data_IF_948069460224
#
_entry.id   IF_948069460224
#
_cell.length_a   1.000
_cell.length_b   1.000
_cell.length_c   1.000
_cell.angle_alpha   90.00
_cell.angle_beta   90.00
_cell.angle_gamma   90.00
#
_symmetry.space_group_name_H-M   'P 1'
#
loop_
_entity.id
_entity.type
_entity.pdbx_description
1 polymer ?
#
# COMPACT_ATOMS: atom_id res chain seq x y z
N UNK A 1 9.66 15.65 20.15
CA UNK A 1 9.22 14.81 20.07
C UNK A 1 7.93 14.23 20.68
N UNK A 2 6.85 15.08 21.76
CA UNK A 2 6.06 15.06 21.90
C UNK A 2 4.69 15.08 20.96
N UNK A 3 4.92 16.35 20.16
CA UNK A 3 4.13 16.68 18.66
C UNK A 3 4.09 15.57 17.63
N UNK A 4 5.40 15.16 17.86
CA UNK A 4 5.32 13.99 16.75
C UNK A 4 4.72 12.68 16.96
N UNK A 5 5.21 12.03 18.52
CA UNK A 5 4.18 11.34 18.89
C UNK A 5 2.67 11.32 18.82
N UNK A 6 1.87 12.23 18.94
CA UNK A 6 0.47 12.46 18.93
C UNK A 6 0.04 11.90 17.38
N UNK A 7 1.33 12.58 16.18
CA UNK A 7 0.51 12.79 15.20
C UNK A 7 0.72 11.19 15.02
N UNK A 8 2.04 10.80 15.42
CA UNK A 8 2.07 9.04 14.98
C UNK A 8 1.17 8.00 15.30
N UNK A 9 0.44 8.84 16.80
CA UNK A 9 -0.40 7.39 17.45
C UNK A 9 -1.63 8.14 16.62
N UNK A 10 -1.89 8.94 15.88
CA UNK A 10 -3.11 9.81 14.98
C UNK A 10 -3.30 8.62 13.88
N UNK A 11 -2.03 8.32 13.52
CA UNK A 11 -1.95 7.70 12.06
C UNK A 11 -1.24 6.15 12.53
N UNK A 12 -1.24 5.53 13.52
CA UNK A 12 -1.14 4.53 13.85
C UNK A 12 -3.07 3.89 14.43
N UNK A 13 -3.07 4.96 14.44
CA UNK A 13 -5.14 4.51 15.30
C UNK A 13 -5.97 4.15 13.68
N UNK A 14 -5.35 5.37 12.80
CA UNK A 14 -6.44 5.96 11.50
C UNK A 14 -6.02 4.71 10.98
N UNK A 15 -5.05 4.35 10.52
CA UNK A 15 -4.23 2.71 9.35
C UNK A 15 -4.81 1.66 9.92
N UNK A 16 -4.79 1.47 11.06
CA UNK A 16 -5.30 0.27 11.96
C UNK A 16 -7.04 0.20 11.55
N UNK A 17 -8.12 1.25 11.62
CA UNK A 17 -8.88 1.10 11.18
C UNK A 17 -9.17 1.18 9.95
N UNK A 18 -8.54 2.00 8.97
CA UNK A 18 -8.78 1.77 7.40
C UNK A 18 -8.69 0.67 7.08
N UNK A 19 -7.43 -0.01 7.80
CA UNK A 19 -6.95 -1.29 7.55
C UNK A 19 -7.80 -2.42 7.33
N UNK A 20 -8.35 -2.59 8.86
CA UNK A 20 -9.71 -3.25 8.83
C UNK A 20 -10.67 -3.29 8.36
N UNK A 21 -11.21 -2.07 8.00
CA UNK A 21 -12.27 -1.68 7.21
C UNK A 21 -12.37 -2.42 5.81
N UNK A 22 -11.41 -2.04 5.64
CA UNK A 22 -10.95 -2.78 4.14
C UNK A 22 -11.33 -4.09 4.00
N UNK A 23 -10.77 -4.96 5.17
CA UNK A 23 -10.84 -6.46 5.26
C UNK A 23 -12.46 -6.60 5.22
N UNK A 24 -13.17 -5.85 5.94
CA UNK A 24 -15.00 -5.75 6.11
C UNK A 24 -15.25 -5.24 4.90
N UNK A 25 -14.61 -4.46 4.19
CA UNK A 25 -14.96 -4.08 2.19
C UNK A 25 -14.97 -5.33 1.67
N UNK A 26 -14.06 -5.66 1.64
CA UNK A 26 -13.95 -6.65 0.54
C UNK A 26 -14.79 -7.96 1.26
N UNK A 27 -14.49 -8.45 1.94
CA UNK A 27 -15.94 -9.32 3.22
C UNK A 27 -17.45 -9.28 2.64
N UNK A 28 -17.30 -8.06 2.64
CA UNK A 28 -18.91 -7.53 2.39
C UNK A 28 -19.38 -7.71 0.73
N UNK A 29 -18.37 -7.03 0.54
CA UNK A 29 -18.62 -7.32 -1.01
C UNK A 29 -18.84 -8.85 -1.57
N UNK A 30 -18.18 -9.59 -1.69
CA UNK A 30 -17.92 -10.66 -1.95
C UNK A 30 -18.93 -11.51 -1.36
N UNK A 31 -19.05 -11.46 0.04
CA UNK A 31 -20.15 -11.96 0.75
C UNK A 31 -21.65 -12.09 -0.08
N UNK A 32 -21.45 -10.77 -0.83
CA UNK A 32 -22.81 -10.50 -1.20
C UNK A 32 -23.14 -11.04 -2.95
N UNK A 33 -22.04 -10.89 -3.84
CA UNK A 33 -21.77 -11.00 -4.89
C UNK A 33 -21.47 -12.41 -5.69
N UNK A 34 -20.56 -12.97 -4.65
CA UNK A 34 -19.82 -14.03 -4.89
C UNK A 34 -18.78 -13.60 -5.60
N UNK A 35 -18.53 -12.63 -6.28
CA UNK A 35 -18.00 -11.82 -7.68
C UNK A 35 -16.66 -11.41 -7.19
N UNK A 36 -15.44 -11.83 -7.73
CA UNK A 36 -14.37 -11.02 -7.64
C UNK A 36 -13.98 -9.73 -8.41
N UNK A 37 -15.12 -9.78 -9.40
CA UNK A 37 -15.16 -8.84 -9.81
C UNK A 37 -15.35 -6.88 -9.49
N UNK A 38 -16.11 -7.26 -8.72
CA UNK A 38 -16.89 -6.50 -7.50
C UNK A 38 -15.71 -5.89 -6.61
N UNK A 39 -15.05 -6.91 -6.57
CA UNK A 39 -13.66 -6.36 -5.31
C UNK A 39 -12.73 -5.40 -6.27
N UNK A 40 -12.22 -6.20 -7.73
CA UNK A 40 -11.66 -5.42 -8.35
C UNK A 40 -12.21 -3.76 -8.39
N UNK A 41 -13.09 -3.83 -8.44
CA UNK A 41 -14.21 -2.19 -9.55
C UNK A 41 -13.39 -1.85 -8.24
N UNK A 42 -13.62 -2.15 -6.65
CA UNK A 42 -13.30 -0.75 -5.79
C UNK A 42 -12.47 -0.78 -5.45
N UNK A 43 -11.25 -1.49 -6.00
CA UNK A 43 -9.92 -1.24 -5.67
C UNK A 43 -9.68 -0.17 -7.33
N UNK A 44 -9.96 -0.25 -7.92
CA UNK A 44 -9.84 -0.03 -9.01
C UNK A 44 -10.44 2.22 -8.95
N UNK A 45 -11.76 1.75 -8.48
CA UNK A 45 -12.44 3.36 -8.05
C UNK A 45 -11.19 3.58 -6.86
N UNK A 46 -11.07 3.47 -5.92
CA UNK A 46 -9.80 3.35 -4.81
C UNK A 46 -8.74 4.72 -5.81
N UNK A 47 -8.26 3.75 -6.70
CA UNK A 47 -6.70 4.16 -7.11
C UNK A 47 -7.08 5.28 -8.25
N UNK A 48 -7.97 4.88 -8.87
CA UNK A 48 -8.64 6.46 -9.92
C UNK A 48 -8.77 7.11 -9.07
N UNK A 49 -9.45 7.15 -8.39
CA UNK A 49 -9.73 8.46 -7.13
C UNK A 49 -8.49 8.94 -6.75
N UNK A 50 -7.68 8.10 -6.15
CA UNK A 50 -6.02 8.60 -5.34
C UNK A 50 -5.48 9.32 -6.68
N UNK A 51 -5.53 8.69 -7.75
CA UNK A 51 -4.61 9.57 -8.92
C UNK A 51 -5.51 10.88 -8.99
N UNK A 52 -6.68 10.99 -9.63
CA UNK A 52 -7.51 11.97 -9.93
C UNK A 52 -7.16 13.43 -8.81
N UNK A 53 -7.13 13.10 -7.99
CA UNK A 53 -7.27 14.12 -6.17
C UNK A 53 -6.05 14.10 -6.53
N UNK A 54 -4.43 13.22 -6.26
CA UNK A 54 -3.21 14.04 -6.40
C UNK A 54 -2.82 15.60 -6.62
N UNK A 55 -3.34 15.73 -7.72
CA UNK A 55 -2.51 17.06 -8.16
C UNK A 55 -3.54 18.34 -7.05
N UNK A 56 -5.37 18.29 -6.93
CA UNK A 56 -6.14 19.21 -6.24
C UNK A 56 -5.45 19.06 -4.63
N UNK A 57 -4.81 17.65 -4.12
CA UNK A 57 -4.25 17.27 -2.67
C UNK A 57 -2.93 18.25 -2.07
N UNK A 58 -2.28 18.30 -3.14
CA UNK A 58 -1.62 19.14 -3.31
C UNK A 58 -1.39 20.18 -3.09
N UNK A 59 -2.10 20.81 -3.76
CA UNK A 59 -2.81 22.29 -4.07
C UNK A 59 -3.55 23.19 -2.91
N UNK A 60 -4.26 21.81 -2.30
CA UNK A 60 -5.21 22.29 -1.12
C UNK A 60 -3.84 22.40 0.28
N UNK A 61 -2.61 21.29 -0.05
CA UNK A 61 -2.06 20.99 1.08
C UNK A 61 -0.72 22.50 1.28
N UNK A 62 -0.73 22.75 0.37
CA UNK A 62 0.09 24.12 -0.03
C UNK A 62 -0.58 25.57 0.62
N UNK A 63 -1.54 25.51 0.27
CA UNK A 63 -2.73 26.89 0.33
C UNK A 63 -3.33 26.94 1.40
N UNK A 64 -3.76 26.02 1.98
CA UNK A 64 -4.77 26.11 3.27
C UNK A 64 -3.56 25.69 4.68
N UNK A 65 -3.99 25.85 5.68
CA UNK A 65 -2.86 25.36 7.45
C UNK A 65 -3.58 24.09 7.44
N UNK A 66 -2.36 23.72 7.17
CA UNK A 66 -2.18 22.16 7.44
C UNK A 66 -2.46 21.37 8.52
N UNK A 67 -3.02 22.11 9.34
CA UNK A 67 -3.69 21.57 10.58
C UNK A 67 -4.86 21.38 10.30
N UNK A 68 -5.76 22.22 9.76
CA UNK A 68 -6.69 22.37 8.97
C UNK A 68 -7.12 21.28 8.10
N UNK A 69 -6.21 20.97 7.06
CA UNK A 69 -6.17 20.37 6.26
C UNK A 69 -6.29 18.60 6.32
N UNK A 70 -5.58 18.22 7.50
CA UNK A 70 -5.13 17.38 8.38
C UNK A 70 -7.04 16.63 8.84
N UNK A 71 -7.43 17.64 9.67
CA UNK A 71 -8.24 17.40 10.58
C UNK A 71 -9.86 17.47 10.01
N UNK A 72 -9.82 18.24 8.36
CA UNK A 72 -10.58 18.04 7.17
C UNK A 72 -10.47 16.81 6.77
N UNK A 73 -9.39 16.12 5.96
CA UNK A 73 -9.38 14.62 5.81
C UNK A 73 -9.48 13.80 6.70
N UNK A 74 -9.89 13.94 7.86
CA UNK A 74 -9.95 13.01 8.81
C UNK A 74 -11.36 12.96 9.17
N UNK A 75 -12.09 13.91 9.33
CA UNK A 75 -13.46 13.81 9.33
C UNK A 75 -14.40 13.29 8.29
N UNK A 76 -13.72 14.06 7.00
CA UNK A 76 -14.58 13.84 5.97
C UNK A 76 -14.41 12.19 5.50
N UNK A 77 -12.62 11.68 5.99
CA UNK A 77 -13.04 10.24 5.81
C UNK A 77 -13.74 9.53 7.45
N UNK A 78 -13.78 10.02 7.96
CA UNK A 78 -14.86 9.50 9.09
C UNK A 78 -16.58 9.34 8.36
N UNK A 79 -16.62 10.81 7.90
CA UNK A 79 -18.51 10.69 7.77
C UNK A 79 -17.96 9.45 6.45
N UNK A 80 -17.45 9.35 5.65
CA UNK A 80 -17.26 8.10 4.41
C UNK A 80 -17.34 6.63 4.93
N UNK A 81 -16.70 6.92 6.41
CA UNK A 81 -16.70 5.27 7.04
C UNK A 81 -17.91 5.26 7.50
N UNK A 82 -18.64 5.74 8.04
CA UNK A 82 -19.72 6.14 8.63
C UNK A 82 -21.18 5.62 7.72
N UNK A 83 -20.89 6.20 6.29
CA UNK A 83 -21.97 6.02 5.31
C UNK A 83 -22.14 4.50 5.18
N UNK A 84 -20.53 4.17 5.12
CA UNK A 84 -20.13 3.02 4.71
C UNK A 84 -20.62 2.14 5.48
N UNK A 85 -21.19 2.16 6.47
CA UNK A 85 -21.72 1.31 7.45
C UNK A 85 -23.36 1.38 7.76
N UNK A 86 -24.03 2.28 6.79
CA UNK A 86 -25.27 2.43 6.82
C UNK A 86 -25.54 1.46 5.24
N UNK A 87 -24.78 1.37 4.71
CA UNK A 87 -25.36 0.53 3.48
C UNK A 87 -24.75 -0.94 3.11
N UNK A 88 -25.38 -1.90 2.96
CA UNK A 88 -25.00 -2.96 2.41
C UNK A 88 -25.02 -3.20 0.76
N UNK A 89 -25.48 -2.06 -0.15
CA UNK A 89 -25.01 -2.68 -1.50
C UNK A 89 -23.59 -2.31 -2.02
N UNK A 90 -23.35 -3.45 -2.41
CA UNK A 90 -21.76 -3.34 -3.36
C UNK A 90 -21.37 -2.35 -4.01
N UNK A 91 -22.44 -1.49 -4.95
CA UNK A 91 -21.68 -0.62 -5.50
C UNK A 91 -21.94 0.65 -5.18
N UNK A 92 -22.23 0.68 -4.27
CA UNK A 92 -22.81 2.29 -2.89
C UNK A 92 -20.72 1.85 -2.51
N UNK A 93 -20.51 1.01 -2.26
CA UNK A 93 -19.65 0.28 -1.19
C UNK A 93 -18.26 0.63 -2.29
N UNK A 94 -18.26 0.68 -3.29
CA UNK A 94 -17.37 0.54 -4.46
C UNK A 94 -17.23 1.95 -4.55
N UNK A 95 -18.30 2.87 -4.59
CA UNK A 95 -18.22 4.54 -4.74
C UNK A 95 -17.60 5.47 -3.43
N UNK A 96 -17.87 4.86 -2.04
CA UNK A 96 -17.49 5.16 -1.15
C UNK A 96 -16.27 4.77 -0.82
N UNK A 97 -15.73 3.64 -1.41
CA UNK A 97 -14.24 3.65 -1.19
C UNK A 97 -13.28 4.52 -1.67
N UNK A 98 -13.76 5.03 -3.39
CA UNK A 98 -13.30 5.57 -3.81
C UNK A 98 -13.64 7.19 -3.51
N UNK A 99 -14.47 7.78 -2.71
CA UNK A 99 -14.71 9.39 -2.34
C UNK A 99 -13.83 8.61 -0.52
N UNK A 100 -13.34 7.89 0.18
CA UNK A 100 -12.45 7.78 1.29
C UNK A 100 -11.11 7.96 0.26
N UNK A 101 -10.85 7.57 -1.04
CA UNK A 101 -9.62 7.62 -1.09
C UNK A 101 -9.74 8.77 -1.93
N UNK A 102 -10.38 9.99 -2.14
CA UNK A 102 -10.29 11.75 -2.35
C UNK A 102 -10.29 12.18 -0.96
N UNK A 103 -10.96 11.91 0.14
CA UNK A 103 -10.70 12.41 0.91
C UNK A 103 -9.70 12.58 2.11
N UNK A 104 -8.85 11.28 2.05
CA UNK A 104 -7.53 10.89 2.43
C UNK A 104 -6.45 11.51 1.75
N UNK A 105 -6.58 11.86 0.45
CA UNK A 105 -5.54 12.45 -0.27
C UNK A 105 -4.99 13.61 -0.47
N UNK A 106 -5.63 14.52 0.76
CA UNK A 106 -4.34 15.91 1.00
C UNK A 106 -3.74 15.54 2.19
N UNK A 107 -3.97 13.98 3.10
CA UNK A 107 -3.27 13.99 4.26
C UNK A 107 -1.82 13.97 4.48
N UNK A 108 -1.34 13.34 3.60
CA UNK A 108 0.03 12.43 3.82
C UNK A 108 0.97 13.36 3.21
N UNK A 109 0.93 14.28 2.19
CA UNK A 109 1.78 15.56 1.90
C UNK A 109 1.38 16.71 2.79
N UNK A 110 0.20 16.80 3.69
CA UNK A 110 0.23 17.66 4.26
C UNK A 110 0.73 17.07 5.69
N UNK A 111 0.82 16.29 6.29
CA UNK A 111 1.55 15.98 7.23
C UNK A 111 3.34 15.52 7.34
N UNK A 112 3.72 14.99 6.26
CA UNK A 112 4.88 14.97 5.92
C UNK A 112 5.60 16.83 5.74
N UNK A 113 4.98 17.54 5.00
CA UNK A 113 5.01 18.83 4.79
C UNK A 113 5.66 19.43 6.13
N UNK A 114 4.37 19.40 7.15
CA UNK A 114 4.61 19.64 8.54
C UNK A 114 5.82 19.24 9.69
N UNK A 115 6.15 17.95 9.29
CA UNK A 115 6.16 17.33 10.63
C UNK A 115 8.02 18.62 10.76
N UNK A 116 8.72 19.12 9.86
CA UNK A 116 9.75 19.48 9.98
C UNK A 116 9.85 20.94 10.88
N UNK A 117 8.24 21.17 10.20
CA UNK A 117 7.96 22.49 11.27
C UNK A 117 7.78 22.08 12.50
N UNK A 118 6.52 20.81 13.12
CA UNK A 118 6.75 20.63 14.62
C UNK A 118 8.00 20.10 15.37
N UNK A 119 8.71 19.62 14.71
CA UNK A 119 9.77 19.09 15.48
C UNK A 119 11.24 19.73 15.61
N UNK A 120 11.33 20.29 14.55
CA UNK A 120 12.62 21.06 14.19
C UNK A 120 14.05 20.38 13.44
N UNK A 121 15.00 20.62 12.85
CA UNK A 121 15.78 20.39 11.66
C UNK A 121 16.61 18.95 12.79
N UNK A 122 16.73 19.28 13.57
CA UNK A 122 17.71 17.83 14.41
C UNK A 122 16.77 16.40 14.87
N UNK A 123 15.67 17.10 15.12
CA UNK A 123 14.43 16.02 15.24
C UNK A 123 13.73 15.24 14.25
N UNK A 124 13.77 15.52 12.48
CA UNK A 124 13.43 15.46 11.60
C UNK A 124 13.10 14.00 11.08
N UNK A 125 14.56 13.53 11.32
CA UNK A 125 14.87 11.78 11.29
C UNK A 125 13.94 11.29 11.82
N UNK A 126 14.56 11.31 13.43
CA UNK A 126 13.82 10.17 14.50
C UNK A 126 12.16 10.52 14.19
N UNK A 127 11.37 12.09 13.73
CA UNK A 127 10.08 11.92 13.78
C UNK A 127 9.79 11.65 12.06
N UNK A 128 10.13 11.59 11.30
CA UNK A 128 10.12 10.46 10.36
C UNK A 128 9.95 8.68 10.42
N UNK A 129 11.02 8.47 11.06
CA UNK A 129 11.25 7.02 11.89
C UNK A 129 10.36 6.47 12.56
N UNK A 130 9.61 7.27 13.08
CA UNK A 130 8.46 7.02 14.18
C UNK A 130 7.16 6.95 13.12
N UNK A 131 7.16 7.97 12.64
CA UNK A 131 5.52 7.95 12.09
C UNK A 131 5.56 7.03 10.92
N UNK A 132 6.66 6.77 10.28
CA UNK A 132 6.92 5.03 9.25
C UNK A 132 7.08 3.89 10.26
N UNK A 133 6.91 3.57 11.15
CA UNK A 133 6.89 2.81 12.20
C UNK A 133 5.48 1.97 12.89
N UNK A 134 4.95 3.59 13.14
CA UNK A 134 3.24 3.53 13.21
C UNK A 134 2.57 3.33 12.16
N UNK A 135 2.93 3.86 11.23
CA UNK A 135 2.22 3.22 9.78
C UNK A 135 2.45 2.12 9.33
N UNK A 136 3.96 1.33 9.20
CA UNK A 136 4.28 0.07 9.39
C UNK A 136 2.93 -0.73 10.32
N UNK A 137 2.81 -0.36 12.08
CA UNK A 137 2.48 -1.34 12.26
C UNK A 137 0.96 -1.13 12.01
N UNK A 138 -0.01 0.16 11.93
CA UNK A 138 -1.05 0.32 11.76
C UNK A 138 -1.32 -1.03 10.22
N UNK A 139 -0.79 -1.09 9.21
CA UNK A 139 -0.94 -1.64 7.75
C UNK A 139 -0.80 -3.27 8.31
N UNK A 140 0.00 -3.77 9.40
CA UNK A 140 0.11 -5.10 10.15
C UNK A 140 -0.86 -5.22 11.15
N UNK A 141 -1.26 -4.52 11.80
CA UNK A 141 -2.69 -5.20 12.85
C UNK A 141 -4.04 -4.62 11.95
N UNK A 142 -3.80 -4.26 11.27
CA UNK A 142 -5.12 -3.73 10.81
C UNK A 142 -6.24 -4.51 10.00
N UNK A 143 -5.19 -5.64 9.31
CA UNK A 143 -6.25 -6.52 8.34
C UNK A 143 -5.88 -7.36 9.82
N UNK A 144 -5.20 -7.91 11.02
CA UNK A 144 -5.38 -9.14 11.42
C UNK A 144 -6.06 -9.18 12.32
N UNK A 145 -6.40 -7.49 12.96
CA UNK A 145 -7.87 -7.48 13.99
C UNK A 145 -8.96 -7.88 13.18
N UNK A 146 -9.05 -6.91 11.76
CA UNK A 146 -10.40 -6.81 10.95
C UNK A 146 -11.05 -8.33 11.20
N UNK A 147 -9.65 -9.12 10.46
CA UNK A 147 -9.82 -10.74 9.91
C UNK A 147 -10.41 -11.19 11.16
N UNK A 148 -9.74 -11.10 12.34
CA UNK A 148 -10.20 -11.80 13.31
C UNK A 148 -11.94 -11.26 14.52
N UNK A 149 -11.86 -9.79 14.55
CA UNK A 149 -12.98 -8.99 14.92
C UNK A 149 -14.52 -10.02 13.88
N UNK A 150 -14.37 -10.07 12.42
CA UNK A 150 -15.08 -10.16 11.79
C UNK A 150 -15.74 -12.26 11.89
N UNK A 151 -14.10 -12.61 12.01
CA UNK A 151 -14.48 -14.17 12.48
C UNK A 151 -14.59 -14.41 13.31
N UNK A 152 -14.75 -13.63 14.73
CA UNK A 152 -15.83 -13.99 15.81
C UNK A 152 -17.14 -13.61 16.10
N UNK A 153 -17.60 -13.18 14.58
CA UNK A 153 -19.15 -12.61 14.36
C UNK A 153 -19.80 -11.33 14.40
N UNK A 154 -18.33 -10.32 14.16
CA UNK A 154 -18.97 -9.05 14.05
C UNK A 154 -19.31 -8.83 12.46
N UNK A 155 -20.46 -7.34 12.13
CA UNK A 155 -20.68 -7.43 11.41
C UNK A 155 -19.75 -6.08 10.48
N UNK A 156 -19.46 -6.30 9.12
CA UNK A 156 -19.00 -4.88 8.50
C UNK A 156 -18.97 -3.94 8.86
N UNK A 157 -20.47 -3.86 8.96
CA UNK A 157 -20.64 -2.38 9.56
C UNK A 157 -19.93 -1.98 10.89
N UNK A 158 -19.99 -2.69 11.27
CA UNK A 158 -19.28 -2.42 12.83
C UNK A 158 -17.76 -1.96 12.80
N UNK A 159 -17.05 -2.60 11.83
CA UNK A 159 -15.65 -2.37 11.66
C UNK A 159 -15.57 -0.78 10.83
N UNK A 160 -16.82 -0.55 9.59
CA UNK A 160 -16.74 0.75 9.51
C UNK A 160 -17.11 1.87 10.35
N UNK A 161 -17.85 1.39 11.54
CA UNK A 161 -18.38 2.35 12.40
C UNK A 161 -16.90 2.61 13.28
N UNK A 162 -16.05 1.93 13.50
CA UNK A 162 -15.02 1.69 14.37
C UNK A 162 -14.02 2.42 13.31
N UNK A 163 -13.69 2.56 12.14
CA UNK A 163 -12.79 2.73 11.32
C UNK A 163 -13.39 4.42 11.39
N UNK A 164 -14.22 4.56 11.31
CA UNK A 164 -15.47 6.34 11.82
C UNK A 164 -14.41 6.60 13.11
N UNK A 165 -14.84 6.00 13.61
CA UNK A 165 -14.31 6.66 14.94
C UNK A 165 -13.05 6.83 15.05
N UNK A 166 -11.97 5.75 14.59
CA UNK A 166 -10.47 5.99 14.56
C UNK A 166 -10.13 7.36 13.71
N UNK A 167 -10.73 7.84 12.64
CA UNK A 167 -10.62 9.10 11.76
C UNK A 167 -11.11 10.23 12.80
N UNK A 168 -12.30 9.91 14.05
CA UNK A 168 -12.24 11.03 14.48
C UNK A 168 -11.18 11.14 15.79
N UNK A 169 -10.78 10.33 16.89
CA UNK A 169 -9.23 10.24 17.18
C UNK A 169 -8.69 10.84 16.76
N UNK A 170 -8.41 10.65 15.44
CA UNK A 170 -6.91 10.97 14.76
C UNK A 170 -7.13 12.50 14.51
N UNK A 171 -8.16 13.45 14.50
CA UNK A 171 -8.32 14.19 14.05
C UNK A 171 -8.48 15.34 15.04
N UNK A 172 -8.99 14.37 16.33
CA UNK A 172 -9.01 15.22 17.99
C UNK A 172 -7.18 15.26 18.00
N UNK A 173 -6.37 14.13 18.08
CA UNK A 173 -5.22 14.24 18.73
C UNK A 173 -4.21 15.49 17.43
N UNK A 174 -4.34 15.09 16.74
CA UNK A 174 -4.20 16.75 15.28
C UNK A 174 -4.58 18.03 15.77
N UNK A 175 -6.11 17.78 16.48
CA UNK A 175 -6.59 19.58 17.21
C UNK A 175 -5.65 19.60 18.63
N UNK A 176 -5.39 18.47 18.93
CA UNK A 176 -4.41 19.35 20.21
C UNK A 176 -2.95 19.88 20.15
N UNK A 177 -2.42 19.48 19.04
CA UNK A 177 -1.19 20.19 18.76
C UNK A 177 -1.45 21.79 18.68
N UNK A 178 -0.74 22.49 19.74
CA UNK A 178 -0.63 24.09 19.62
C UNK A 178 0.27 24.76 18.76
N UNK A 179 1.54 23.93 17.97
CA UNK A 179 2.45 24.13 17.49
C UNK A 179 1.83 24.01 15.77
N UNK A 180 2.61 25.82 15.11
CA UNK A 180 1.91 25.78 13.99
C UNK A 180 2.58 24.85 12.84
N UNK A 181 1.70 24.37 11.89
CA UNK A 181 2.00 23.05 11.05
C UNK A 181 2.64 23.88 9.83
N UNK A 182 2.86 25.17 10.13
CA UNK A 182 3.54 25.66 8.67
C UNK A 182 2.10 25.81 7.05
N UNK A 183 2.58 26.90 6.30
CA UNK A 183 1.79 26.95 4.99
C UNK A 183 2.69 27.34 4.35
N UNK A 184 2.59 27.01 2.94
CA UNK A 184 3.94 27.75 2.16
C UNK A 184 3.64 26.75 0.72
N UNK A 185 3.83 27.62 -0.45
CA UNK A 185 3.95 27.37 -1.82
C UNK A 185 5.34 26.76 -2.15
N UNK A 186 5.21 26.04 -2.69
CA UNK A 186 6.74 25.45 -3.55
C UNK A 186 6.49 25.31 -4.65
N UNK A 187 6.68 26.48 -5.89
CA UNK A 187 6.45 26.46 -7.27
C UNK A 187 6.78 25.68 -8.29
N UNK A 188 7.63 24.42 -7.42
CA UNK A 188 8.19 23.52 -8.53
C UNK A 188 7.42 22.14 -8.54
N UNK A 189 6.65 22.40 -9.73
CA UNK A 189 6.35 21.05 -10.09
C UNK A 189 7.59 20.21 -11.06
N UNK A 190 8.46 19.64 -10.22
CA UNK A 190 8.98 19.05 -11.44
C UNK A 190 8.66 18.02 -12.60
N UNK A 191 9.05 17.87 -13.99
CA UNK A 191 7.91 17.26 -15.05
C UNK A 191 8.47 15.99 -14.97
N UNK A 192 7.37 14.88 -15.02
CA UNK A 192 7.41 13.79 -14.75
C UNK A 192 7.95 12.96 -15.85
N UNK A 193 7.48 13.33 -16.91
CA UNK A 193 8.21 12.78 -18.33
C UNK A 193 9.72 13.27 -18.11
N UNK A 194 10.50 13.61 -17.29
CA UNK A 194 12.02 13.75 -17.71
C UNK A 194 13.01 12.43 -16.76
N UNK A 195 11.70 12.08 -15.58
CA UNK A 195 11.98 10.85 -15.01
C UNK A 195 11.61 9.78 -15.83
N UNK A 196 10.87 9.76 -16.59
CA UNK A 196 10.83 8.55 -17.93
C UNK A 196 12.08 8.31 -18.26
N UNK A 197 12.35 9.79 -19.10
CA UNK A 197 13.30 9.62 -19.73
C UNK A 197 14.85 9.19 -19.64
N UNK A 198 15.31 9.65 -18.27
CA UNK A 198 16.08 9.53 -17.87
C UNK A 198 16.27 7.59 -17.61
N UNK A 199 15.09 6.62 -16.38
CA UNK A 199 14.94 5.72 -16.74
C UNK A 199 15.41 5.01 -18.10
N UNK A 200 14.74 4.97 -19.21
CA UNK A 200 14.65 4.36 -20.81
C UNK A 200 16.42 4.61 -21.27
N UNK A 201 17.10 5.65 -21.11
CA UNK A 201 18.53 5.91 -21.36
C UNK A 201 19.24 4.88 -20.29
N UNK A 202 19.19 4.57 -19.29
CA UNK A 202 19.84 3.69 -18.39
C UNK A 202 19.53 2.21 -18.23
N UNK A 203 20.30 1.51 -18.91
CA UNK A 203 20.05 0.14 -18.66
C UNK A 203 20.10 -0.73 -17.00
N UNK A 204 20.93 -0.17 -16.39
CA UNK A 204 20.75 -0.29 -14.88
C UNK A 204 19.44 0.23 -13.95
N UNK A 205 18.79 0.66 -14.65
CA UNK A 205 17.82 1.77 -13.69
C UNK A 205 16.23 0.77 -14.73
N UNK A 206 16.49 1.48 -16.17
CA UNK A 206 15.24 0.53 -16.93
C UNK A 206 14.84 -1.18 -16.67
N UNK A 207 16.08 -1.61 -16.81
CA UNK A 207 15.57 -3.01 -16.56
C UNK A 207 15.04 -3.71 -15.16
N UNK A 208 15.67 -2.95 -13.77
CA UNK A 208 14.71 -3.20 -12.72
C UNK A 208 13.63 -2.67 -12.09
N UNK A 209 13.70 -1.59 -12.47
CA UNK A 209 12.25 -0.51 -13.08
C UNK A 209 11.26 -1.43 -13.70
N UNK A 210 11.47 -2.08 -15.05
CA UNK A 210 10.77 -3.05 -15.60
C UNK A 210 10.14 -4.33 -14.96
N UNK A 211 11.37 -4.92 -14.37
CA UNK A 211 11.19 -6.06 -13.75
C UNK A 211 10.07 -5.65 -12.59
N UNK A 212 9.93 -4.83 -11.88
CA UNK A 212 9.53 -3.92 -10.26
C UNK A 212 7.80 -3.87 -11.05
N UNK A 213 7.44 -3.82 -12.14
CA UNK A 213 6.05 -3.08 -13.13
C UNK A 213 5.85 -4.40 -13.32
N UNK A 214 6.33 -5.69 -13.73
CA UNK A 214 6.03 -6.47 -14.10
C UNK A 214 5.50 -7.61 -12.54
N UNK A 215 6.70 -7.45 -11.74
CA UNK A 215 6.23 -8.01 -10.46
C UNK A 215 4.79 -7.16 -9.90
N UNK A 216 4.62 -6.30 -9.88
CA UNK A 216 3.31 -5.39 -9.21
C UNK A 216 1.77 -5.84 -10.41
N UNK A 217 2.58 -6.18 -11.33
CA UNK A 217 1.16 -6.62 -12.46
C UNK A 217 0.55 -8.32 -11.25
N UNK A 218 1.48 -9.14 -11.07
CA UNK A 218 0.85 -10.08 -9.93
C UNK A 218 0.67 -9.48 -8.74
N UNK A 219 1.41 -8.68 -8.25
CA UNK A 219 0.66 -7.96 -6.68
C UNK A 219 -0.78 -8.21 -7.31
N UNK A 220 -1.26 -7.10 -8.10
CA UNK A 220 -2.44 -6.34 -7.86
C UNK A 220 -3.47 -7.52 -8.33
N UNK A 221 -3.29 -8.57 -8.93
CA UNK A 221 -4.06 -10.01 -9.03
C UNK A 221 -4.17 -10.89 -7.92
N UNK A 222 -3.08 -10.65 -7.14
CA UNK A 222 -3.49 -11.31 -5.37
C UNK A 222 -3.89 -10.43 -4.41
N UNK A 223 -3.71 -9.22 -4.51
CA UNK A 223 -4.70 -8.54 -3.34
C UNK A 223 -6.08 -8.91 -4.04
N UNK A 224 -6.80 -9.20 -5.24
CA UNK A 224 -8.37 -9.41 -5.35
C UNK A 224 -8.58 -10.70 -5.27
N UNK A 225 -7.38 -12.04 -5.40
CA UNK A 225 -7.39 -13.35 -5.43
C UNK A 225 -7.52 -13.87 -3.86
N UNK A 226 -6.85 -13.12 -3.19
CA UNK A 226 -6.32 -13.44 -1.45
C UNK A 226 -7.77 -14.16 -0.94
N UNK A 227 -8.70 -13.05 -1.15
CA UNK A 227 -9.92 -13.30 -0.02
C UNK A 227 -10.80 -14.82 -1.13
N UNK A 228 -11.13 -14.93 -1.90
CA UNK A 228 -11.60 -16.35 -2.36
C UNK A 228 -10.72 -17.58 -1.89
N UNK A 229 -9.02 -17.23 -2.16
CA UNK A 229 -7.89 -18.23 -2.08
C UNK A 229 -8.49 -18.53 -0.34
N UNK A 230 -8.71 -17.37 0.88
CA UNK A 230 -8.90 -17.75 2.39
C UNK A 230 -10.27 -18.73 2.11
N UNK A 231 -11.26 -18.31 1.33
CA UNK A 231 -12.48 -18.73 1.64
C UNK A 231 -12.25 -20.50 0.92
N UNK A 232 -11.24 -20.72 -0.01
CA UNK A 232 -11.02 -22.05 -0.49
C UNK A 232 -10.26 -23.00 0.60
N UNK A 233 -9.66 -22.25 1.36
CA UNK A 233 -8.83 -22.87 2.07
C UNK A 233 -9.42 -22.61 3.45
N UNK A 234 -10.65 -22.53 3.56
CA UNK A 234 -11.36 -23.01 4.74
C UNK A 234 -11.30 -21.33 6.20
N UNK A 235 -10.10 -20.74 5.26
CA UNK A 235 -10.05 -19.75 6.35
C UNK A 235 -10.78 -18.69 6.47
N UNK A 236 -11.62 -18.19 5.55
CA UNK A 236 -12.84 -17.16 5.98
C UNK A 236 -12.38 -16.16 6.23
N UNK A 237 -12.66 -14.87 6.40
CA UNK A 237 -12.14 -13.96 6.76
C UNK A 237 -11.35 -13.84 7.89
N UNK A 238 -10.86 -14.51 8.45
CA UNK A 238 -9.63 -14.63 9.79
C UNK A 238 -8.65 -14.91 8.75
N UNK A 239 -8.67 -16.14 8.06
CA UNK A 239 -7.58 -16.18 6.99
C UNK A 239 -7.16 -15.27 6.35
N UNK A 240 -8.18 -14.81 5.39
CA UNK A 240 -7.91 -13.45 4.80
C UNK A 240 -6.56 -12.30 5.54
N UNK A 241 -7.52 -12.01 6.72
CA UNK A 241 -7.10 -10.78 7.54
C UNK A 241 -5.55 -11.42 7.87
N UNK A 242 -5.34 -12.46 8.07
CA UNK A 242 -3.78 -13.09 8.52
C UNK A 242 -2.88 -13.45 7.21
N UNK A 243 -3.44 -13.66 5.64
CA UNK A 243 -2.42 -13.27 4.77
C UNK A 243 -2.31 -12.07 4.41
N UNK A 244 -2.85 -11.15 4.15
CA UNK A 244 -2.45 -9.75 4.54
C UNK A 244 -1.27 -9.04 5.49
N UNK A 245 -2.27 -9.43 7.33
CA UNK A 245 -1.44 -9.44 7.62
C UNK A 245 0.39 -9.90 7.59
N UNK A 246 0.26 -11.21 7.21
CA UNK A 246 1.99 -12.12 7.15
C UNK A 246 2.37 -11.35 5.69
N UNK A 247 1.67 -10.87 4.74
CA UNK A 247 2.54 -10.33 3.42
C UNK A 247 2.88 -8.69 4.10
N UNK A 248 2.11 -7.76 4.98
CA UNK A 248 2.62 -6.93 5.69
C UNK A 248 4.07 -7.36 6.41
N UNK A 249 4.05 -7.84 7.49
CA UNK A 249 4.91 -8.18 8.13
C UNK A 249 6.04 -9.46 7.48
N UNK A 250 5.95 -9.80 6.67
CA UNK A 250 6.96 -10.24 5.69
C UNK A 250 8.28 -9.12 5.25
N UNK A 251 6.98 -8.06 4.91
CA UNK A 251 7.66 -7.28 4.37
C UNK A 251 8.64 -6.04 5.23
N UNK A 252 8.23 -6.37 6.15
CA UNK A 252 9.12 -5.51 7.20
C UNK A 252 10.19 -6.54 7.73
N UNK A 253 10.47 -7.85 7.59
CA UNK A 253 11.35 -8.87 8.01
C UNK A 253 12.67 -8.56 6.58
N UNK A 254 11.62 -8.66 5.60
CA UNK A 254 12.61 -8.55 4.12
C UNK A 254 13.21 -7.35 4.44
N UNK A 255 12.72 -6.01 4.13
CA UNK A 255 12.84 -4.59 4.24
C UNK A 255 14.75 -4.86 5.61
N UNK A 256 14.23 -5.22 6.82
CA UNK A 256 15.26 -5.23 8.06
C UNK A 256 16.37 -5.75 7.37
N UNK A 257 16.09 -7.13 6.86
CA UNK A 257 17.51 -8.01 5.98
C UNK A 257 17.93 -7.63 4.38
N UNK A 258 17.51 -6.03 4.32
CA UNK A 258 17.50 -5.85 3.07
C UNK A 258 18.78 -4.92 3.25
N UNK A 259 19.42 -4.32 4.70
CA UNK A 259 21.07 -3.61 4.99
C UNK A 259 22.01 -4.92 4.96
N UNK A 260 21.66 -5.91 5.63
CA UNK A 260 22.59 -7.02 5.62
C UNK A 260 22.87 -7.42 4.01
N UNK A 261 21.92 -7.91 3.46
CA UNK A 261 21.77 -8.52 1.98
C UNK A 261 22.49 -7.07 0.98
N UNK A 262 22.36 -6.30 0.90
CA UNK A 262 22.71 -5.30 -0.11
C UNK A 262 24.29 -4.81 0.03
N UNK A 263 24.97 -5.46 0.78
CA UNK A 263 26.42 -5.77 0.57
C UNK A 263 26.86 -6.65 -0.10
N UNK A 264 25.82 -7.76 -0.85
CA UNK A 264 26.52 -8.34 -1.93
C UNK A 264 26.12 -7.88 -3.42
N UNK A 265 25.36 -6.71 -3.17
CA UNK A 265 25.51 -5.40 -4.63
C UNK A 265 23.69 -5.40 -4.84
N UNK A 266 22.90 -4.57 -4.70
CA UNK A 266 21.59 -3.74 -4.76
C UNK A 266 20.94 -4.97 -6.00
N UNK A 267 21.61 -5.28 -6.96
CA UNK A 267 20.83 -6.12 -8.48
C UNK A 267 20.68 -7.44 -7.64
N UNK A 268 21.76 -8.24 -6.97
CA UNK A 268 21.23 -9.46 -6.70
C UNK A 268 20.62 -9.25 -5.88
N UNK A 269 20.39 -8.52 -4.73
CA UNK A 269 19.18 -8.67 -3.82
C UNK A 269 18.23 -8.54 -4.68
N UNK A 270 17.57 -7.52 -5.64
CA UNK A 270 16.27 -7.44 -6.36
C UNK A 270 16.15 -8.34 -7.23
N UNK A 271 17.31 -9.90 -7.69
CA UNK A 271 16.87 -10.60 -8.16
C UNK A 271 16.24 -11.83 -7.04
N UNK A 272 16.95 -11.72 -5.97
CA UNK A 272 16.76 -12.86 -4.70
C UNK A 272 15.23 -12.41 -4.36
N UNK A 273 14.81 -10.86 -4.07
CA UNK A 273 13.60 -10.35 -3.77
C UNK A 273 12.56 -11.19 -4.60
N UNK A 274 12.16 -10.67 -6.18
CA UNK A 274 11.60 -11.44 -7.16
C UNK A 274 11.35 -12.91 -6.86
N UNK A 275 12.83 -13.65 -6.82
CA UNK A 275 12.71 -15.17 -6.90
C UNK A 275 12.00 -15.64 -5.13
N UNK A 276 12.01 -14.45 -4.36
CA UNK A 276 11.02 -15.61 -3.25
C UNK A 276 9.45 -14.76 -3.21
N UNK A 277 9.53 -13.46 -4.01
CA UNK A 277 8.48 -13.76 -4.26
C UNK A 277 7.21 -13.99 -4.70
N UNK A 278 8.15 -14.76 -6.42
CA UNK A 278 7.22 -15.90 -6.80
C UNK A 278 7.24 -17.32 -6.08
N UNK A 279 8.56 -17.71 -5.49
CA UNK A 279 8.10 -18.70 -4.70
C UNK A 279 7.17 -18.68 -3.65
N UNK A 280 6.80 -17.49 -2.72
CA UNK A 280 6.02 -17.19 -1.49
C UNK A 280 4.92 -16.84 -2.03
N UNK A 281 4.11 -16.46 -3.55
CA UNK A 281 2.53 -17.04 -3.94
C UNK A 281 2.76 -17.89 -4.68
N UNK A 282 3.59 -18.59 -5.51
CA UNK A 282 3.71 -20.07 -6.05
C UNK A 282 3.06 -21.17 -4.97
N UNK A 283 3.69 -20.90 -3.76
CA UNK A 283 3.30 -21.71 -2.44
C UNK A 283 2.37 -21.52 -1.84
N UNK A 284 1.66 -20.15 -1.48
CA UNK A 284 0.18 -19.77 -0.71
C UNK A 284 -0.83 -20.24 -1.97
N UNK A 285 -0.55 -19.95 -3.50
CA UNK A 285 -2.05 -20.68 -4.51
C UNK A 285 -1.91 -22.37 -4.77
N UNK A 286 -0.65 -22.78 -4.51
CA UNK A 286 -0.70 -24.38 -4.59
C UNK A 286 -0.79 -25.38 -3.07
N UNK A 287 -1.52 -24.03 -1.80
CA UNK A 287 -1.27 -24.55 -0.75
C UNK A 287 -2.42 -25.53 -0.79
N UNK A 288 -2.68 -26.90 0.30
CA UNK A 288 -3.47 -27.67 0.53
C UNK A 288 -4.04 -27.16 1.83
N UNK A 289 -3.53 -26.56 2.67
CA UNK A 289 -4.21 -26.13 3.70
C UNK A 289 -3.51 -24.37 4.06
N UNK A 290 -4.35 -24.12 4.98
CA UNK A 290 -4.09 -22.99 5.15
C UNK A 290 -2.84 -22.26 5.43
N UNK A 291 -2.32 -23.01 6.48
CA UNK A 291 -0.20 -23.00 7.17
C UNK A 291 -0.14 -22.51 5.95
N UNK A 292 0.18 -23.38 4.99
CA UNK A 292 1.35 -23.40 3.84
C UNK A 292 1.26 -22.09 3.20
N UNK A 293 -0.39 -21.58 2.61
CA UNK A 293 -0.67 -20.61 2.10
C UNK A 293 -0.60 -19.22 2.48
N UNK A 294 -0.28 -19.24 4.42
CA UNK A 294 0.28 -18.43 4.89
C UNK A 294 1.44 -17.75 5.24
N UNK A 295 2.22 -18.98 5.17
CA UNK A 295 4.11 -19.27 4.92
C UNK A 295 4.30 -18.46 3.37
N UNK A 296 3.31 -18.98 2.25
CA UNK A 296 3.71 -18.54 1.29
C UNK A 296 3.10 -17.13 0.98
N UNK A 297 2.78 -16.28 1.82
CA UNK A 297 2.03 -14.71 1.73
C UNK A 297 2.92 -14.19 2.81
N UNK A 298 3.52 -14.69 3.71
CA UNK A 298 5.31 -14.59 4.36
C UNK A 298 6.35 -13.98 3.94
N UNK A 299 6.19 -15.07 2.70
CA UNK A 299 7.73 -15.08 2.03
C UNK A 299 7.41 -14.25 0.54
N UNK A 300 6.13 -14.33 0.27
CA UNK A 300 5.93 -13.60 -0.59
C UNK A 300 6.08 -11.68 0.10
N UNK A 301 5.81 -11.43 0.94
CA UNK A 301 5.84 -10.26 1.69
C UNK A 301 7.49 -10.05 1.97
N UNK A 302 8.30 -10.96 2.59
CA UNK A 302 9.76 -11.10 2.30
C UNK A 302 10.53 -10.35 1.45
N UNK A 303 9.70 -11.50 0.45
CA UNK A 303 10.56 -10.57 -0.88
C UNK A 303 10.09 -8.95 -1.60
N UNK A 304 9.47 -7.98 -1.26
CA UNK A 304 8.67 -7.21 -1.55
C UNK A 304 9.36 -6.34 -1.09
N UNK A 305 9.41 -6.99 0.75
CA UNK A 305 9.84 -5.49 1.45
C UNK A 305 11.73 -5.40 1.16
N UNK A 306 12.11 -6.55 0.93
CA UNK A 306 13.59 -6.66 0.51
C UNK A 306 13.32 -5.90 -1.30
N UNK A 307 12.77 -6.42 -1.87
CA UNK A 307 13.47 -5.71 -3.52
C UNK A 307 12.73 -3.94 -3.30
N UNK A 308 11.80 -3.69 -2.36
CA UNK A 308 11.37 -1.72 -2.27
C UNK A 308 13.15 -0.85 -1.54
N UNK A 309 13.71 -2.07 -1.07
CA UNK A 309 14.82 -1.30 -0.51
C UNK A 309 16.06 -1.07 -1.51
N UNK A 310 16.12 -2.57 -2.36
CA UNK A 310 16.99 -2.56 -2.88
C UNK A 310 16.64 -1.58 -4.36
N UNK A 311 15.29 -1.75 -4.75
CA UNK A 311 15.11 -0.49 -5.89
C UNK A 311 15.23 0.68 -5.26
N UNK A 312 15.02 1.33 -4.25
CA UNK A 312 15.49 2.33 -3.73
C UNK A 312 16.63 2.89 -3.66
N UNK A 313 17.75 2.02 -3.46
CA UNK A 313 19.15 1.61 -2.87
C UNK A 313 19.26 2.42 -4.57
N UNK A 314 19.35 1.41 -5.48
CA UNK A 314 19.93 1.08 -6.88
C UNK A 314 19.05 2.84 -7.87
N UNK A 315 18.70 3.38 -7.67
CA UNK A 315 17.77 4.51 -8.00
C UNK A 315 19.12 5.59 -7.43
N UNK A 316 19.22 5.41 -6.19
CA UNK A 316 20.33 6.68 -5.25
C UNK A 316 21.44 6.34 -5.73
N UNK A 317 21.38 5.06 -5.66
CA UNK A 317 22.96 5.14 -6.42
C UNK A 317 23.65 5.44 -7.88
N UNK A 318 22.29 5.35 -8.95
CA UNK A 318 22.58 5.56 -10.36
C UNK A 318 22.18 7.01 -10.64
N UNK A 319 21.31 7.75 -9.97
CA UNK A 319 20.58 9.28 -10.35
C UNK A 319 21.62 10.08 -9.53
N UNK A 320 21.94 11.11 -9.90
CA UNK A 320 21.78 12.20 -9.43
C UNK A 320 21.32 12.95 -8.60
N UNK A 321 21.09 14.13 -7.80
CA UNK A 321 20.65 14.19 -6.80
C UNK A 321 19.57 15.34 -7.44
N UNK A 322 20.08 16.48 -8.63
CA UNK A 322 19.14 17.31 -9.87
C UNK A 322 17.70 16.22 -10.77
N UNK A 323 18.23 15.16 -10.70
CA UNK A 323 17.29 14.24 -11.22
C UNK A 323 16.46 13.01 -10.86
N UNK A 324 17.02 12.81 -8.79
CA UNK A 324 16.76 11.94 -8.38
C UNK A 324 15.02 11.86 -8.39
N UNK A 325 14.25 13.02 -7.78
CA UNK A 325 13.10 13.17 -7.38
C UNK A 325 11.99 12.64 -8.75
N UNK A 326 12.46 13.39 -9.97
CA UNK A 326 12.00 12.52 -11.16
C UNK A 326 11.99 11.15 -11.33
N UNK A 327 12.85 10.71 -11.13
CA UNK A 327 13.13 9.19 -11.52
C UNK A 327 12.26 8.50 -10.16
N UNK A 328 12.29 8.78 -9.23
CA UNK A 328 10.75 8.63 -7.97
C UNK A 328 9.41 8.72 -8.88
N UNK A 329 8.81 9.98 -8.67
CA UNK A 329 7.83 10.24 -9.34
C UNK A 329 7.27 9.42 -10.42
N UNK A 330 8.35 9.06 -11.46
CA UNK A 330 8.18 8.59 -12.59
C UNK A 330 7.85 6.86 -12.43
N UNK A 331 9.06 5.77 -11.38
CA UNK A 331 8.49 4.98 -10.83
C UNK A 331 7.38 4.75 -10.77
N UNK A 332 6.76 5.48 -9.15
CA UNK A 332 6.02 5.67 -8.84
C UNK A 332 4.36 5.56 -9.35
N UNK A 333 4.24 6.71 -10.19
CA UNK A 333 3.47 6.65 -11.37
C UNK A 333 3.14 5.21 -12.10
N UNK A 334 4.38 4.96 -12.90
CA UNK A 334 4.35 3.64 -13.45
C UNK A 334 3.88 1.95 -12.58
N UNK A 335 4.28 2.27 -11.37
CA UNK A 335 3.68 1.17 -10.50
C UNK A 335 2.46 1.64 -10.16
N UNK A 336 1.62 2.43 -9.89
CA UNK A 336 0.33 2.68 -9.53
C UNK A 336 -0.72 2.67 -10.98
N UNK A 337 -0.08 2.71 -12.17
CA UNK A 337 -0.84 2.30 -13.43
C UNK A 337 -0.26 0.86 -13.65
N UNK A 338 0.46 -0.10 -13.64
CA UNK A 338 0.30 -1.56 -13.55
C UNK A 338 0.10 -1.83 -12.52
N UNK A 339 0.01 -1.37 -11.26
CA UNK A 339 -1.14 -2.13 -10.04
C UNK A 339 -2.59 -1.51 -10.34
N UNK A 340 -3.53 -0.64 -11.10
CA UNK A 340 -4.74 -0.19 -11.32
C UNK A 340 -4.90 -1.43 -12.51
N UNK A 341 -4.38 -1.58 -13.53
CA UNK A 341 -4.49 -2.34 -14.79
C UNK A 341 -4.82 -4.00 -14.20
N UNK A 342 -3.67 -4.21 -13.20
CA UNK A 342 -3.40 -5.72 -12.33
C UNK A 342 -4.86 -6.22 -11.84
N UNK A 343 -5.15 -4.71 -11.12
CA UNK A 343 -5.98 -5.35 -10.04
C UNK A 343 -7.59 -5.39 -10.88
N UNK A 344 -7.59 -4.26 -11.95
CA UNK A 344 -9.09 -4.12 -12.51
C UNK A 344 -9.18 -5.51 -13.42
N UNK A 345 -8.27 -6.53 -13.64
CA UNK A 345 -8.16 -7.79 -14.27
C UNK A 345 -7.66 -8.74 -13.41
N UNK A 346 -7.61 -8.92 -12.29
CA UNK A 346 -7.37 -9.75 -11.22
C UNK A 346 -8.99 -10.19 -10.80
N UNK A 347 -10.11 -9.27 -10.77
CA UNK A 347 -11.23 -10.16 -10.40
C UNK A 347 -12.11 -10.72 -11.70
N UNK A 348 -11.79 -10.22 -12.99
CA UNK A 348 -12.00 -11.48 -14.64
C UNK A 348 -11.45 -13.08 -14.35
N UNK A 349 -10.13 -12.29 -13.71
CA UNK A 349 -8.72 -14.25 -14.18
C UNK A 349 -9.23 -14.27 -12.86
N UNK A 350 -9.58 -14.45 -11.35
CA UNK A 350 -10.42 -15.24 -10.17
C UNK A 350 -11.60 -15.84 -11.16
N UNK A 351 -12.43 -15.54 -11.70
CA UNK A 351 -13.44 -15.66 -12.58
C UNK A 351 -13.31 -17.12 -13.36
N UNK A 352 -12.18 -16.65 -14.60
CA UNK A 352 -11.75 -17.38 -15.67
C UNK A 352 -11.05 -18.87 -14.97
N UNK A 353 -10.32 -18.41 -14.33
CA UNK A 353 -9.18 -20.19 -14.05
C UNK A 353 -8.74 -20.15 -12.19
N UNK A 354 -9.86 -19.53 -11.30
CA UNK A 354 -9.94 -20.50 -10.18
C UNK A 354 -8.83 -18.80 -9.88
N UNK A 355 -9.39 -18.66 -7.93
CA UNK A 355 -7.88 -17.73 -7.23
C UNK A 355 -6.93 -18.70 -7.24
N UNK A 356 -7.08 -19.83 -7.12
CA UNK A 356 -5.42 -20.64 -7.24
C UNK A 356 -4.98 -20.55 -9.15
N UNK A 357 -5.61 -20.30 -9.95
CA UNK A 357 -5.18 -20.14 -10.88
C UNK A 357 -5.23 -18.75 -10.90
N UNK A 358 -4.97 -17.87 -10.70
CA UNK A 358 -4.90 -16.48 -10.53
C UNK A 358 -3.03 -16.28 -9.67
N UNK A 359 -3.74 -16.86 -8.50
CA UNK A 359 -1.82 -16.55 -7.78
C UNK A 359 -0.94 -17.85 -8.79
N UNK A 360 -1.08 -19.01 -9.83
CA UNK A 360 -0.43 -19.54 -10.59
C UNK A 360 0.40 -18.19 -11.84
N UNK A 361 -0.57 -17.19 -12.31
CA UNK A 361 -0.54 -16.23 -13.33
C UNK A 361 0.09 -15.31 -12.59
N UNK A 362 -0.06 -14.66 -11.25
CA UNK A 362 0.62 -13.92 -10.45
C UNK A 362 2.47 -14.63 -10.26
N UNK A 363 2.08 -15.92 -9.80
CA UNK A 363 3.61 -16.23 -9.84
C UNK A 363 4.42 -16.21 -11.00
N UNK A 364 3.81 -16.76 -12.36
CA UNK A 364 4.56 -16.21 -13.52
C UNK A 364 5.37 -15.10 -13.94
N UNK A 365 4.22 -13.80 -13.49
CA UNK A 365 4.97 -12.29 -13.47
C UNK A 365 6.03 -12.49 -12.46
N UNK A 366 5.59 -12.86 -11.00
CA UNK A 366 6.96 -13.12 -10.55
C UNK A 366 8.46 -13.34 -10.98
N UNK A 367 8.25 -14.46 -11.66
CA UNK A 367 9.10 -15.64 -12.36
C UNK A 367 9.97 -14.73 -13.46
N UNK A 368 8.60 -14.20 -14.23
CA UNK A 368 9.75 -13.43 -15.52
C UNK A 368 9.96 -11.80 -15.14
N UNK A 369 9.73 -11.26 -13.86
CA UNK A 369 10.02 -10.01 -13.53
C UNK A 369 11.66 -10.65 -12.82
N UNK A 370 12.06 -11.66 -12.05
CA UNK A 370 13.10 -12.24 -11.66
C UNK A 370 14.14 -12.75 -13.13
N UNK A 371 13.49 -13.34 -14.40
CA UNK A 371 14.49 -13.77 -15.12
C UNK A 371 14.91 -12.49 -15.98
N UNK A 372 13.76 -11.12 -15.70
CA UNK A 372 14.12 -9.58 -16.60
C UNK A 372 15.75 -9.43 -15.42
N UNK A 373 15.10 -9.19 -14.23
CA UNK A 373 16.37 -8.91 -13.07
C UNK A 373 17.68 -9.75 -13.12
N UNK A 374 17.20 -10.45 -13.81
CA UNK A 374 18.64 -11.74 -13.90
C UNK A 374 19.60 -10.87 -14.98
N UNK A 375 19.41 -10.36 -16.10
CA UNK A 375 19.78 -9.45 -16.77
C UNK A 375 20.60 -8.40 -16.80
N UNK A 376 19.82 -7.53 -15.61
CA UNK A 376 20.96 -6.55 -14.88
C UNK A 376 22.23 -6.68 -15.16
N UNK A 377 22.76 -5.67 -15.98
CA UNK A 377 24.12 -5.52 -16.07
C UNK A 377 24.84 -5.42 -14.45
N UNK A 378 25.67 -6.14 -14.07
CA UNK A 378 26.51 -6.42 -12.82
C UNK A 378 27.56 -5.34 -12.79
N UNK A 379 26.71 -5.08 -11.35
CA UNK A 379 27.81 -4.32 -11.20
C UNK A 379 29.46 -4.36 -10.56
N UNK A 380 29.96 -3.68 -11.53
CA UNK A 380 31.38 -4.12 -11.66
C UNK A 380 32.23 -3.20 -10.67
#
# INVERSE_FOLDING_TARGET
MGVARRLALGRLISLSGGSAAYIALVAAIYGRTHSAVWISAAIFASVVASVASAAPAGWIGDRFDRRRVLIAADLAAAAVSLAMALTGQPWVLVLLLGLSSVAQSPFEPASAAALPNLVGPKDVARANALVAATSSAGYLAGPLLGGLVLGAGASPATLFAVDGATFVVSALLVATIRRPFGSGATDEHPGVLAGFRVIAREPRLRIPVLAGMVSLVGVGIVDVASYPLSIHLHGGTQGYGAMTALLGGGGLLGAALAARLLRTGPSRVLLWSFTAGAVGLGLAGAAPVLAIGLGGMALAGAGRGLGDVAATTLIQERTSDAVRSRVFAAQEGAAHVAFSVSALSGGLLVQLVSARGAFAVATAFGVAAAAIAATTPRDG
#
